data_IF_959728599309
#
_entry.id   IF_959728599309
#
_cell.length_a   1.000
_cell.length_b   1.000
_cell.length_c   1.000
_cell.angle_alpha   90.00
_cell.angle_beta   90.00
_cell.angle_gamma   90.00
#
_symmetry.space_group_name_H-M   'P 1'
#
loop_
_entity.id
_entity.type
_entity.pdbx_description
1 polymer ?
#
# COMPACT_ATOMS: atom_id res chain seq x y z
N UNK A 1 -7.18 10.93 17.15
CA UNK A 1 -8.60 11.10 16.41
C UNK A 1 -7.57 11.30 14.79
N UNK A 2 -7.45 10.79 13.94
CA UNK A 2 -6.63 11.29 12.70
C UNK A 2 -7.05 12.25 12.21
N UNK A 3 -6.12 13.41 11.83
CA UNK A 3 -6.43 14.32 11.52
C UNK A 3 -7.41 14.40 9.74
N UNK A 4 -7.31 13.48 9.15
CA UNK A 4 -7.91 13.25 8.09
C UNK A 4 -8.92 12.24 8.00
N UNK A 5 -9.64 12.60 7.75
CA UNK A 5 -11.33 11.34 7.13
C UNK A 5 -10.97 10.37 6.28
N UNK A 6 -10.05 9.47 6.65
CA UNK A 6 -9.81 8.39 5.72
C UNK A 6 -10.81 7.45 5.04
N UNK A 7 -12.07 7.04 6.31
CA UNK A 7 -13.26 6.16 6.26
C UNK A 7 -13.44 6.01 4.53
N UNK A 8 -14.18 7.27 4.34
CA UNK A 8 -14.73 7.71 3.08
C UNK A 8 -13.78 6.92 1.53
N UNK A 9 -12.45 7.25 1.35
CA UNK A 9 -11.57 6.72 1.08
C UNK A 9 -11.07 5.83 0.65
N UNK A 10 -11.04 4.82 2.30
CA UNK A 10 -11.15 3.45 2.28
C UNK A 10 -12.04 2.64 1.99
N UNK A 11 -13.57 3.07 1.67
CA UNK A 11 -14.81 2.38 0.90
C UNK A 11 -14.68 2.57 -0.69
N UNK A 12 -13.91 3.41 -0.83
CA UNK A 12 -13.52 3.27 -2.63
C UNK A 12 -12.72 2.41 -2.75
N UNK A 13 -11.49 1.84 -2.01
CA UNK A 13 -10.62 0.93 -2.19
C UNK A 13 -11.55 -0.68 -2.40
N UNK A 14 -11.91 -1.17 -3.75
CA UNK A 14 -12.59 -2.53 -3.56
C UNK A 14 -11.25 -3.56 -2.89
N UNK A 15 -11.66 -3.71 -1.60
CA UNK A 15 -10.91 -4.52 -0.84
C UNK A 15 -11.63 -4.63 0.52
N UNK A 16 -11.70 -5.79 0.99
CA UNK A 16 -11.91 -6.56 2.07
C UNK A 16 -11.06 -6.24 3.17
N UNK A 17 -11.93 -5.10 4.09
CA UNK A 17 -11.62 -4.77 5.76
C UNK A 17 -10.94 -5.75 6.56
N UNK A 18 -10.05 -6.03 6.56
CA UNK A 18 -9.58 -6.85 7.69
C UNK A 18 -10.04 -6.66 9.16
N UNK A 19 -10.32 -7.90 9.55
CA UNK A 19 -10.62 -7.83 11.19
C UNK A 19 -9.54 -7.73 12.32
N UNK A 20 -9.94 -6.75 13.06
CA UNK A 20 -9.33 -6.13 13.85
C UNK A 20 -7.72 -5.49 13.31
N UNK A 21 -7.92 -4.75 12.18
CA UNK A 21 -7.16 -4.25 11.75
C UNK A 21 -6.28 -2.89 12.29
N UNK A 22 -5.23 -2.42 12.29
CA UNK A 22 -5.10 -1.37 12.97
C UNK A 22 -4.64 -0.36 12.01
N UNK A 23 -4.63 0.79 12.19
CA UNK A 23 -5.11 1.76 11.18
C UNK A 23 -2.95 2.82 11.88
N UNK A 24 -2.46 2.55 10.96
CA UNK A 24 -1.26 3.21 11.08
C UNK A 24 -0.58 4.43 10.08
N UNK A 25 0.25 5.38 10.04
CA UNK A 25 0.36 6.56 8.75
C UNK A 25 1.72 6.24 8.60
N UNK A 26 2.19 7.23 7.74
CA UNK A 26 3.39 7.14 7.01
C UNK A 26 3.61 8.73 6.10
N UNK A 27 4.62 9.40 6.75
CA UNK A 27 4.42 11.07 5.55
C UNK A 27 5.14 10.00 4.23
N UNK A 28 4.43 10.33 3.49
CA UNK A 28 4.73 9.82 1.67
C UNK A 28 6.33 9.84 1.59
N UNK A 29 7.48 10.88 1.87
CA UNK A 29 8.60 10.85 1.49
C UNK A 29 9.15 9.96 2.61
N UNK A 30 8.40 9.41 3.75
CA UNK A 30 9.66 8.64 4.63
C UNK A 30 9.03 7.22 4.46
N UNK A 31 8.53 6.68 3.45
CA UNK A 31 7.82 5.52 3.21
C UNK A 31 9.38 4.56 2.66
N UNK A 32 9.88 3.66 3.03
CA UNK A 32 10.96 2.92 2.51
C UNK A 32 12.02 3.42 1.80
N UNK A 33 12.17 2.74 1.17
CA UNK A 33 13.46 2.95 -0.33
C UNK A 33 13.70 2.11 -1.60
N UNK A 34 13.62 2.83 -3.06
CA UNK A 34 12.87 1.56 -3.96
C UNK A 34 14.24 0.98 -3.67
N UNK A 35 13.46 -0.62 -3.30
CA UNK A 35 14.59 -1.90 -3.14
C UNK A 35 14.64 -2.19 -4.80
N UNK A 36 15.98 -2.66 -5.00
CA UNK A 36 16.16 -3.51 -6.25
C UNK A 36 15.72 -4.74 -6.10
N UNK A 37 14.61 -4.51 -6.78
CA UNK A 37 13.38 -6.46 -7.21
C UNK A 37 14.80 -7.21 -8.46
N UNK A 38 14.69 -8.48 -7.94
CA UNK A 38 15.38 -9.67 -9.03
C UNK A 38 14.89 -8.94 -10.55
N UNK A 39 15.42 -9.36 -11.83
CA UNK A 39 15.30 -9.26 -12.60
C UNK A 39 13.96 -9.98 -13.47
N UNK A 40 13.42 -10.69 -12.39
CA UNK A 40 12.63 -11.67 -12.91
C UNK A 40 10.76 -10.81 -12.27
N UNK A 41 11.23 -9.91 -11.67
CA UNK A 41 9.77 -9.18 -11.16
C UNK A 41 10.01 -7.91 -11.98
N UNK A 42 8.58 -7.17 -11.68
CA UNK A 42 8.06 -5.61 -12.36
C UNK A 42 7.14 -5.55 -11.76
N UNK A 43 6.75 -4.23 -11.19
CA UNK A 43 5.91 -3.72 -11.20
C UNK A 43 4.95 -2.86 -12.38
N UNK A 44 3.93 -3.30 -12.02
CA UNK A 44 2.90 -3.00 -13.28
C UNK A 44 1.77 -1.57 -12.38
N UNK A 45 1.01 -0.72 -12.92
CA UNK A 45 0.58 0.56 -12.64
C UNK A 45 -0.93 0.82 -13.36
N UNK A 46 -1.98 0.72 -12.75
CA UNK A 46 -3.33 0.94 -13.92
C UNK A 46 -4.11 1.83 -12.63
N UNK A 47 -4.20 2.83 -13.53
CA UNK A 47 -5.40 4.10 -12.96
C UNK A 47 -6.62 3.50 -12.78
N UNK A 48 -7.13 3.52 -11.77
CA UNK A 48 -8.59 3.34 -12.53
C UNK A 48 -9.63 4.66 -12.12
N UNK A 49 -10.72 4.37 -11.73
CA UNK A 49 -11.84 5.81 -11.26
C UNK A 49 -11.27 6.45 -10.29
N UNK A 50 -11.68 5.77 -9.33
CA UNK A 50 -11.47 6.19 -7.41
C UNK A 50 -10.39 5.85 -6.97
N UNK A 51 -9.87 4.97 -7.92
CA UNK A 51 -8.50 4.53 -6.81
C UNK A 51 -7.25 4.05 -7.65
N UNK A 52 -6.59 3.77 -7.43
CA UNK A 52 -4.96 3.05 -8.76
C UNK A 52 -4.49 1.98 -8.22
N UNK A 53 -4.12 0.94 -8.89
CA UNK A 53 -3.51 -0.06 -8.78
C UNK A 53 -1.94 -0.61 -8.64
N UNK A 54 -1.32 -0.99 -7.68
CA UNK A 54 -0.01 -1.31 -8.64
C UNK A 54 -0.07 -2.50 -7.95
N UNK A 55 0.53 -3.63 -9.19
CA UNK A 55 0.82 -4.81 -8.86
C UNK A 55 2.20 -5.13 -9.22
N UNK A 56 2.33 -6.18 -8.37
CA UNK A 56 4.09 -7.05 -8.09
C UNK A 56 3.41 -8.18 -9.66
N UNK A 57 4.16 -8.71 -10.55
CA UNK A 57 4.90 -9.18 -11.64
C UNK A 57 5.96 -9.89 -11.30
N UNK A 58 5.54 -11.57 -11.15
CA UNK A 58 6.94 -12.37 -11.70
C UNK A 58 6.88 -13.00 -13.16
N UNK A 59 7.83 -12.80 -14.38
CA UNK A 59 7.35 -13.25 -15.41
C UNK A 59 5.69 -13.25 -15.92
N UNK A 60 5.13 -11.72 -15.98
CA UNK A 60 4.46 -11.08 -16.43
C UNK A 60 3.27 -11.64 -15.71
N UNK A 61 3.37 -12.78 -14.56
CA UNK A 61 2.05 -13.11 -13.85
C UNK A 61 2.07 -12.40 -12.20
N UNK A 62 0.75 -11.46 -12.12
CA UNK A 62 1.03 -11.30 -11.03
C UNK A 62 0.79 -11.83 -9.41
N UNK A 63 1.40 -11.27 -8.78
CA UNK A 63 1.74 -12.16 -7.57
C UNK A 63 1.24 -11.58 -6.09
N UNK A 64 1.58 -10.03 -6.67
CA UNK A 64 0.98 -9.37 -5.36
C UNK A 64 0.41 -8.09 -5.80
N UNK A 65 -0.66 -7.73 -5.20
CA UNK A 65 -1.62 -6.04 -5.21
C UNK A 65 -1.49 -5.58 -4.39
N UNK A 66 -1.55 -4.05 -4.58
CA UNK A 66 -1.98 -3.10 -3.81
C UNK A 66 -2.88 -2.58 -4.38
N UNK A 67 -3.78 -1.31 -3.63
CA UNK A 67 -4.39 -0.13 -4.10
C UNK A 67 -4.57 1.13 -3.38
N UNK A 68 -4.27 2.13 -3.99
CA UNK A 68 -4.42 3.55 -3.35
C UNK A 68 -5.65 4.74 -3.85
N UNK A 69 -6.22 5.22 -2.57
CA UNK A 69 -7.13 6.07 -3.28
C UNK A 69 -6.78 7.31 -2.75
N UNK A 70 -6.59 8.17 -3.26
CA UNK A 70 -6.47 9.75 -3.14
C UNK A 70 -7.73 10.66 -2.35
N UNK A 71 -6.69 11.60 -1.53
CA UNK A 71 -7.40 12.75 -0.86
C UNK A 71 -6.82 14.09 -1.33
N UNK A 72 -7.66 15.42 -0.15
CA UNK A 72 -6.53 16.37 -0.25
C UNK A 72 -5.86 16.37 0.72
N UNK A 73 -4.10 16.29 0.27
CA UNK A 73 -3.24 16.00 0.98
C UNK A 73 -3.13 14.91 1.35
N UNK A 74 -3.92 13.73 1.64
CA UNK A 74 -3.50 12.21 2.01
C UNK A 74 -4.06 11.22 0.99
N UNK A 75 -3.26 9.99 1.29
CA UNK A 75 -3.98 9.07 0.68
C UNK A 75 -4.22 7.73 1.70
N UNK A 76 -4.96 6.66 0.79
CA UNK A 76 -5.73 5.53 2.23
C UNK A 76 -4.83 4.32 1.07
N UNK A 77 -4.21 3.64 1.21
CA UNK A 77 -4.02 2.38 0.75
C UNK A 77 -4.44 0.92 1.54
N UNK A 78 -5.01 0.07 0.53
CA UNK A 78 -4.95 -1.31 0.92
C UNK A 78 -4.12 -2.37 1.45
N UNK A 79 -3.76 -3.33 2.40
CA UNK A 79 -2.73 -4.11 2.12
C UNK A 79 -2.54 -4.27 1.12
N UNK A 80 -1.31 -4.71 0.42
CA UNK A 80 -0.56 -5.26 -0.25
C UNK A 80 -0.89 -7.04 0.15
N UNK A 81 -1.87 -7.94 -0.72
CA UNK A 81 -1.94 -9.12 -0.94
C UNK A 81 -1.62 -9.86 -1.72
N UNK A 82 -1.38 -10.71 -1.44
CA UNK A 82 -1.15 -12.15 -2.61
C UNK A 82 -2.14 -12.41 -3.77
N UNK A 83 -1.65 -12.33 -4.77
CA UNK A 83 -2.89 -12.37 -6.16
C UNK A 83 -3.47 -13.92 -5.72
N UNK A 84 -2.62 -14.77 -5.47
CA UNK A 84 -3.05 -16.19 -5.61
C UNK A 84 -2.90 -17.12 -4.17
N UNK A 85 -3.67 -18.03 -3.47
CA UNK A 85 -2.90 -18.21 -2.04
C UNK A 85 -1.80 -19.25 -2.32
N UNK A 86 -1.36 -19.21 -2.83
CA UNK A 86 0.31 -20.29 -3.42
C UNK A 86 1.38 -19.10 -3.80
N UNK A 87 1.43 -17.87 -3.95
CA UNK A 87 1.98 -16.71 -4.10
C UNK A 87 2.89 -16.63 -3.39
N UNK A 88 3.98 -16.84 -3.13
CA UNK A 88 5.33 -17.13 -1.91
C UNK A 88 5.82 -15.57 -2.38
N UNK A 89 4.81 -14.65 -1.22
CA UNK A 89 5.57 -13.22 -0.80
C UNK A 89 6.48 -12.82 0.09
N UNK A 90 7.68 -12.44 0.23
CA UNK A 90 8.82 -11.84 0.87
C UNK A 90 8.47 -10.32 1.66
N UNK A 91 9.26 -10.05 2.66
CA UNK A 91 9.07 -8.80 3.15
C UNK A 91 9.30 -7.69 1.77
N UNK A 92 10.08 -7.81 1.14
CA UNK A 92 10.86 -7.12 -0.17
C UNK A 92 10.24 -6.99 -1.23
N UNK A 93 9.19 -8.08 -1.74
CA UNK A 93 7.79 -7.93 -2.47
C UNK A 93 6.82 -7.11 -1.99
N UNK A 94 6.54 -7.30 -0.51
CA UNK A 94 5.24 -6.40 -0.14
C UNK A 94 5.88 -4.82 -0.55
N UNK A 95 7.13 -4.99 0.20
CA UNK A 95 7.76 -3.73 0.26
C UNK A 95 7.38 -3.01 -0.77
N UNK A 96 8.15 -3.63 -2.19
CA UNK A 96 8.47 -2.31 -3.29
C UNK A 96 6.60 -2.02 -3.98
N UNK A 97 5.84 -2.68 -3.42
CA UNK A 97 4.19 -2.44 -4.18
C UNK A 97 3.98 -1.25 -2.62
N UNK A 98 4.62 -1.15 -1.29
CA UNK A 98 3.99 -0.09 -0.36
C UNK A 98 5.14 1.14 -0.94
N UNK A 99 6.01 1.06 -1.36
CA UNK A 99 7.05 1.98 -1.60
C UNK A 99 6.37 2.60 -2.83
N UNK A 100 6.27 2.00 -3.77
CA UNK A 100 5.62 2.28 -5.25
C UNK A 100 3.85 2.94 -5.01
N UNK A 101 3.17 2.69 -3.88
CA UNK A 101 1.82 3.33 -3.61
C UNK A 101 2.21 4.29 -2.87
N UNK A 102 3.16 4.88 -1.74
CA UNK A 102 3.75 6.15 -1.66
C UNK A 102 4.41 6.81 -2.46
N UNK A 103 4.85 6.45 -3.21
CA UNK A 103 5.49 7.22 -4.40
C UNK A 103 4.38 8.09 -5.03
N UNK A 104 3.29 7.38 -5.82
CA UNK A 104 2.35 7.97 -6.29
C UNK A 104 1.14 8.61 -5.50
N UNK A 105 1.31 8.24 -4.30
CA UNK A 105 0.43 9.03 -3.53
C UNK A 105 1.33 10.37 -3.35
N UNK A 106 2.33 10.80 -2.76
CA UNK A 106 3.12 11.95 -3.02
C UNK A 106 3.31 12.43 -5.10
N UNK A 107 3.08 11.80 -5.46
CA UNK A 107 3.21 12.23 -7.00
C UNK A 107 2.21 12.92 -7.15
N UNK A 108 0.57 12.27 -6.65
CA UNK A 108 -0.64 13.13 -6.61
C UNK A 108 -1.02 14.18 -5.60
N UNK A 109 0.32 14.46 -4.71
CA UNK A 109 0.24 15.39 -3.56
C UNK A 109 -0.02 15.00 -2.84
N UNK A 110 -0.58 14.17 -2.47
CA UNK A 110 -0.51 13.44 -0.68
C UNK A 110 0.80 13.76 0.16
N UNK A 111 0.95 14.23 1.52
CA UNK A 111 1.80 14.19 2.20
C UNK A 111 1.93 13.05 3.55
N UNK A 112 0.90 12.78 3.32
CA UNK A 112 0.47 11.34 4.58
C UNK A 112 0.03 9.96 3.64
N UNK A 113 0.16 9.29 4.01
CA UNK A 113 -0.55 8.04 3.60
C UNK A 113 -1.11 7.25 4.65
N UNK A 114 -2.15 6.57 4.84
CA UNK A 114 -3.18 6.01 6.11
C UNK A 114 -3.33 3.76 5.65
N UNK A 115 -3.11 3.12 6.11
CA UNK A 115 -2.67 2.45 5.89
C UNK A 115 -3.76 1.49 7.09
N UNK A 116 -4.52 0.31 6.58
CA UNK A 116 -5.28 -0.39 7.34
C UNK A 116 -4.31 -1.71 7.35
N UNK A 117 -3.93 -2.15 8.35
CA UNK A 117 -2.95 -3.39 8.49
C UNK A 117 -3.34 -4.57 9.33
N UNK A 118 -3.75 -5.43 8.44
CA UNK A 118 -3.70 -6.64 9.61
C UNK A 118 -2.65 -6.93 10.73
N UNK A 119 -3.66 -7.88 11.87
CA UNK A 119 -1.90 -7.81 12.85
C UNK A 119 -0.99 -8.27 12.47
N UNK A 120 -0.74 -9.44 11.41
CA UNK A 120 -0.02 -9.95 11.36
C UNK A 120 1.09 -9.65 10.64
N UNK A 121 0.63 -8.27 9.66
CA UNK A 121 1.85 -7.32 8.87
C UNK A 121 1.88 -6.35 9.60
N UNK A 122 1.52 -5.99 10.69
CA UNK A 122 1.95 -4.23 11.25
C UNK A 122 3.87 -4.34 11.19
N UNK A 123 3.98 -5.24 12.05
CA UNK A 123 5.38 -4.62 12.18
C UNK A 123 6.29 -4.89 10.88
N UNK A 124 5.84 -5.06 9.40
CA UNK A 124 6.14 -4.77 8.16
C UNK A 124 6.08 -3.66 7.44
N UNK A 125 4.68 -2.88 8.24
CA UNK A 125 4.19 -1.32 7.76
C UNK A 125 5.23 -0.84 8.40
N UNK A 126 5.51 -1.16 10.10
CA UNK A 126 6.52 -0.42 10.94
C UNK A 126 7.73 -0.07 10.40
N UNK A 127 8.44 -0.85 9.52
CA UNK A 127 9.74 -1.78 9.02
C UNK A 127 9.81 -0.03 7.93
N UNK A 128 8.86 -0.16 7.20
CA UNK A 128 8.75 1.69 5.84
C UNK A 128 8.37 2.34 6.56
N UNK A 129 8.51 2.51 7.93
CA UNK A 129 8.32 3.95 8.17
C UNK A 129 6.63 4.44 9.04
N UNK A 130 6.03 3.35 8.68
CA UNK A 130 4.73 3.68 8.83
C UNK A 130 4.22 3.47 11.20
N UNK A 131 3.92 4.39 11.28
CA UNK A 131 3.69 4.89 12.91
C UNK A 131 1.94 4.54 13.21
N UNK A 132 1.71 4.50 14.59
CA UNK A 132 0.42 4.26 14.78
C UNK A 132 -0.42 5.69 14.18
N UNK A 133 -1.05 5.57 13.69
CA UNK A 133 -2.45 6.75 13.51
C UNK A 133 -3.36 7.79 14.88
N UNK A 134 -2.59 8.66 15.02
CA UNK A 134 -3.65 9.27 16.05
C UNK A 134 -5.15 9.23 16.23
#
# INVERSE_FOLDING_TARGET
MSTHDWAPLWEQLESDRPDDATLLRAATLEVGSPRKLPEEYALFEAPLADYDIVELTVFDRPVARGRVAYGDGFAVVAPVLPVHDDDALGPEHIGAVIERLADNAHAEGAETVYALVPPDAVEHYRAFGFGDAD
#
